data_IF_189042258974
#
_entry.id   IF_189042258974
#
_cell.length_a   1.000
_cell.length_b   1.000
_cell.length_c   1.000
_cell.angle_alpha   90.00
_cell.angle_beta   90.00
_cell.angle_gamma   90.00
#
_symmetry.space_group_name_H-M   'P 1'
#
loop_
_entity.id
_entity.type
_entity.pdbx_description
1 polymer ?
#
# COMPACT_ATOMS: atom_id res chain seq x y z
N UNK A 1 -21.34 -14.04 -7.43
CA UNK A 1 -21.58 -12.87 -7.93
C UNK A 1 -20.57 -11.85 -7.85
N UNK A 2 -20.12 -11.53 -8.96
CA UNK A 2 -18.99 -10.65 -9.57
C UNK A 2 -19.73 -8.95 -8.97
N UNK A 3 -18.95 -8.82 -8.25
CA UNK A 3 -19.52 -7.36 -7.71
C UNK A 3 -19.00 -6.16 -8.79
N UNK A 4 -19.73 -5.95 -10.00
CA UNK A 4 -19.45 -5.15 -10.63
C UNK A 4 -18.94 -3.89 -10.47
N UNK A 5 -17.92 -3.50 -10.81
CA UNK A 5 -17.58 -2.15 -10.53
C UNK A 5 -17.31 -0.73 -11.51
N UNK A 6 -17.87 0.06 -11.49
CA UNK A 6 -17.93 1.09 -12.91
C UNK A 6 -16.32 1.70 -12.97
N UNK A 7 -16.64 1.49 -14.44
CA UNK A 7 -14.93 1.94 -14.92
C UNK A 7 -15.30 3.97 -14.49
N UNK A 8 -13.93 4.09 -13.93
CA UNK A 8 -14.11 5.61 -14.24
C UNK A 8 -13.50 6.50 -15.37
N UNK A 9 -13.38 7.53 -15.24
CA UNK A 9 -13.40 8.44 -16.64
C UNK A 9 -13.35 9.81 -16.70
N UNK A 10 -12.00 10.48 -16.22
CA UNK A 10 -11.34 11.42 -16.20
C UNK A 10 -11.96 12.93 -16.96
N UNK A 11 -11.96 12.17 -18.12
CA UNK A 11 -12.98 13.16 -19.53
C UNK A 11 -14.24 13.56 -19.33
N UNK A 12 -14.59 12.19 -19.27
CA UNK A 12 -15.82 11.69 -18.84
C UNK A 12 -16.90 11.94 -17.32
N UNK A 13 -16.67 12.91 -16.49
CA UNK A 13 -16.20 13.01 -15.35
C UNK A 13 -17.54 13.07 -14.70
N UNK A 14 -18.85 13.51 -15.36
CA UNK A 14 -20.16 13.82 -15.03
C UNK A 14 -20.64 12.78 -14.94
N UNK A 15 -20.24 11.48 -15.48
CA UNK A 15 -21.10 10.33 -15.51
C UNK A 15 -20.68 8.68 -14.59
N UNK A 16 -19.54 9.34 -14.02
CA UNK A 16 -19.24 8.58 -12.82
C UNK A 16 -19.55 8.02 -11.93
N UNK A 17 -20.12 7.19 -11.42
CA UNK A 17 -20.81 6.69 -10.66
C UNK A 17 -19.83 6.33 -9.20
N UNK A 18 -19.82 6.34 -7.87
CA UNK A 18 -19.01 6.17 -7.11
C UNK A 18 -19.83 4.98 -6.26
N UNK A 19 -19.35 3.84 -5.82
CA UNK A 19 -19.57 2.41 -5.41
C UNK A 19 -18.83 2.43 -3.68
N UNK A 20 -19.27 2.40 -2.72
CA UNK A 20 -18.38 1.77 -1.91
C UNK A 20 -17.99 0.50 -1.98
N UNK A 21 -18.27 -0.65 -2.89
CA UNK A 21 -18.17 -1.85 -2.90
C UNK A 21 -17.00 -1.68 -3.67
N UNK A 22 -16.77 -1.22 -4.43
CA UNK A 22 -15.68 -0.09 -5.32
C UNK A 22 -14.58 0.65 -4.71
N UNK A 23 -14.62 0.92 -3.95
CA UNK A 23 -13.96 2.02 -3.60
C UNK A 23 -12.59 2.17 -3.38
N UNK A 24 -12.18 1.12 -2.86
CA UNK A 24 -10.56 0.29 -3.25
C UNK A 24 -10.17 0.21 -4.70
N UNK A 25 -11.09 0.40 -5.97
CA UNK A 25 -10.12 0.52 -7.05
C UNK A 25 -10.18 2.04 -6.78
N UNK A 26 -11.00 2.78 -6.78
CA UNK A 26 -10.64 4.01 -6.90
C UNK A 26 -9.50 4.67 -6.16
N UNK A 27 -9.12 4.65 -4.77
CA UNK A 27 -8.03 4.55 -3.77
C UNK A 27 -6.56 3.64 -4.63
N UNK A 28 -6.54 2.35 -4.97
CA UNK A 28 -5.38 1.24 -5.48
C UNK A 28 -5.45 1.03 -6.51
N UNK A 29 -6.49 1.54 -8.02
CA UNK A 29 -6.28 1.41 -9.44
C UNK A 29 -5.02 2.13 -9.54
N UNK A 30 -4.03 3.06 -9.53
CA UNK A 30 -2.66 3.04 -9.95
C UNK A 30 -1.41 3.49 -9.05
N UNK A 31 -1.51 2.96 -7.78
CA UNK A 31 -0.33 3.39 -6.96
C UNK A 31 1.18 2.19 -6.94
N UNK A 32 1.44 2.74 -8.56
CA UNK A 32 3.01 2.73 -8.81
C UNK A 32 3.49 4.01 -9.19
N UNK A 33 2.90 5.16 -9.64
CA UNK A 33 3.27 6.29 -10.17
C UNK A 33 2.91 7.05 -9.16
N UNK A 34 3.86 8.26 -8.65
CA UNK A 34 3.01 9.39 -7.10
C UNK A 34 3.89 10.34 -8.05
N UNK A 35 4.14 9.98 -9.39
CA UNK A 35 5.12 11.28 -10.08
C UNK A 35 4.39 12.74 -10.59
N UNK A 36 3.02 12.54 -10.50
CA UNK A 36 1.48 13.65 -10.85
C UNK A 36 1.47 14.55 -9.54
N UNK A 37 2.29 14.32 -8.72
CA UNK A 37 1.91 15.22 -7.86
C UNK A 37 2.85 16.90 -7.58
N UNK A 38 2.07 17.84 -7.23
CA UNK A 38 2.81 18.93 -7.50
C UNK A 38 3.87 19.26 -6.93
N UNK A 39 4.78 19.91 -7.27
CA UNK A 39 5.91 20.50 -6.72
C UNK A 39 5.85 21.05 -5.26
N UNK A 40 4.81 21.82 -5.26
CA UNK A 40 4.30 22.90 -4.33
C UNK A 40 3.91 21.28 -2.96
N UNK A 41 3.37 19.94 -3.07
CA UNK A 41 2.68 19.58 -2.25
C UNK A 41 4.26 18.99 -1.91
N UNK A 42 5.04 18.61 -2.74
CA UNK A 42 6.11 17.67 -2.62
C UNK A 42 6.88 18.00 -1.86
N UNK A 43 7.67 19.54 -1.85
CA UNK A 43 8.11 20.19 -0.88
C UNK A 43 7.27 20.38 0.33
N UNK A 44 6.25 20.26 0.53
CA UNK A 44 5.59 20.47 1.84
C UNK A 44 6.06 19.46 2.92
N UNK A 45 5.42 18.22 1.87
CA UNK A 45 5.78 17.02 2.64
C UNK A 45 6.92 17.05 3.00
N UNK A 46 7.97 16.57 2.16
CA UNK A 46 9.36 16.49 2.07
C UNK A 46 10.31 17.26 3.51
N UNK A 47 9.51 18.17 4.04
CA UNK A 47 10.27 18.97 5.22
C UNK A 47 9.40 18.56 6.69
N UNK A 48 7.86 17.09 6.70
CA UNK A 48 7.74 16.96 7.61
C UNK A 48 9.06 15.45 8.28
N UNK A 49 9.41 15.25 9.35
CA UNK A 49 10.49 14.76 10.13
C UNK A 49 9.70 13.42 10.14
N UNK A 50 8.66 13.26 10.31
CA UNK A 50 8.36 11.56 10.46
C UNK A 50 8.04 10.81 9.29
N UNK A 51 8.69 9.74 8.59
CA UNK A 51 8.37 9.20 7.89
C UNK A 51 7.64 8.86 7.10
N UNK A 52 6.63 7.93 8.43
CA UNK A 52 5.49 7.61 7.94
C UNK A 52 4.22 8.34 7.71
N UNK A 53 4.58 9.90 8.32
CA UNK A 53 3.24 10.46 8.30
C UNK A 53 3.65 11.16 6.43
N UNK A 54 4.88 11.52 6.24
CA UNK A 54 4.84 12.00 5.10
C UNK A 54 4.70 10.93 3.69
N UNK A 55 4.76 9.59 4.09
CA UNK A 55 4.04 8.48 3.18
C UNK A 55 2.48 8.38 3.59
N UNK A 56 1.44 8.51 4.46
CA UNK A 56 0.34 8.95 4.72
C UNK A 56 0.00 10.14 3.73
N UNK A 57 0.87 11.54 4.02
CA UNK A 57 0.30 12.00 3.71
C UNK A 57 0.28 12.71 1.99
N UNK A 58 1.46 12.17 1.14
CA UNK A 58 1.76 11.72 -0.43
C UNK A 58 0.71 10.77 -0.85
N UNK A 59 0.34 9.89 -0.15
CA UNK A 59 -1.15 9.49 -0.65
C UNK A 59 -2.79 10.11 -0.56
N UNK A 60 -2.88 10.84 0.71
CA UNK A 60 -3.68 11.40 1.16
C UNK A 60 -3.90 12.53 -0.41
N UNK A 61 -2.68 13.30 -0.46
CA UNK A 61 -3.20 14.42 -1.62
C UNK A 61 -3.33 13.74 -2.88
N UNK A 62 -2.58 12.64 -3.27
CA UNK A 62 -2.71 11.90 -4.48
C UNK A 62 -4.74 11.68 -4.54
N UNK A 63 -4.54 10.94 -3.67
CA UNK A 63 -6.00 10.27 -3.40
C UNK A 63 -7.21 11.34 -3.65
N UNK A 64 -6.82 13.03 -2.87
CA UNK A 64 -7.47 14.19 -2.82
C UNK A 64 -7.88 14.41 -4.52
N UNK A 65 -6.65 14.67 -5.12
CA UNK A 65 -6.57 15.06 -6.34
C UNK A 65 -7.02 14.07 -7.77
N UNK A 66 -6.71 12.44 -7.46
CA UNK A 66 -7.92 11.68 -8.16
C UNK A 66 -9.13 11.85 -7.84
N UNK A 67 -9.95 11.54 -7.04
CA UNK A 67 -11.10 12.23 -6.53
C UNK A 67 -11.30 13.49 -6.84
N UNK A 68 -10.88 14.80 -6.91
CA UNK A 68 -11.38 15.61 -7.69
C UNK A 68 -11.58 15.34 -9.19
N UNK A 69 -10.27 14.40 -9.82
CA UNK A 69 -10.50 14.56 -11.22
C UNK A 69 -11.77 13.46 -11.85
N UNK A 70 -11.96 12.44 -10.87
CA UNK A 70 -12.99 11.61 -11.30
C UNK A 70 -14.47 11.77 -10.80
N UNK A 71 -14.75 12.93 -9.89
CA UNK A 71 -15.72 13.06 -9.50
C UNK A 71 -16.59 14.58 -9.53
N UNK A 72 -15.80 15.72 -9.89
CA UNK A 72 -15.87 17.07 -9.51
C UNK A 72 -17.48 17.33 -10.78
N UNK A 73 -17.31 16.88 -11.79
CA UNK A 73 -18.74 16.75 -12.16
C UNK A 73 -19.65 16.02 -12.00
N UNK A 74 -19.66 14.70 -11.58
CA UNK A 74 -20.73 13.72 -11.01
C UNK A 74 -21.36 14.59 -10.17
N UNK A 75 -23.04 13.78 -10.37
CA UNK A 75 -24.20 14.07 -8.70
C UNK A 75 -23.16 14.18 -8.31
N UNK A 76 -23.97 14.96 -7.13
CA UNK A 76 -23.59 14.89 -6.06
C UNK A 76 -23.95 13.83 -5.14
N UNK A 77 -24.39 13.24 -4.78
CA UNK A 77 -24.18 11.92 -4.32
C UNK A 77 -23.22 11.49 -4.64
N UNK A 78 -22.82 11.07 -5.82
CA UNK A 78 -21.61 10.24 -5.75
C UNK A 78 -20.11 10.80 -5.19
N UNK A 79 -20.45 12.23 -5.37
CA UNK A 79 -18.86 13.08 -5.04
C UNK A 79 -19.27 13.35 -3.40
N UNK A 80 -20.05 13.61 -2.87
CA UNK A 80 -20.28 13.45 -1.65
C UNK A 80 -19.78 11.64 -1.33
N UNK A 81 -20.51 11.22 -1.54
CA UNK A 81 -19.83 9.46 -0.75
C UNK A 81 -18.39 9.31 -1.63
N UNK A 82 -17.92 9.46 -2.48
CA UNK A 82 -16.33 9.74 -2.73
C UNK A 82 -15.62 10.60 -1.70
N UNK A 83 -15.97 11.68 -1.58
CA UNK A 83 -15.28 12.68 -0.42
C UNK A 83 -15.57 11.92 1.01
N UNK A 84 -16.94 11.22 1.12
CA UNK A 84 -16.87 10.71 2.94
C UNK A 84 -15.61 9.51 2.74
N UNK A 85 -15.75 8.67 1.47
CA UNK A 85 -15.37 7.84 1.71
C UNK A 85 -13.13 8.35 1.78
N UNK A 86 -12.93 9.52 1.02
CA UNK A 86 -11.62 9.79 1.66
C UNK A 86 -11.53 10.45 2.92
N UNK A 87 -12.39 11.40 3.12
CA UNK A 87 -12.18 11.55 4.63
C UNK A 87 -12.07 10.14 5.77
N UNK A 88 -12.56 8.99 5.60
CA UNK A 88 -13.06 8.10 6.39
C UNK A 88 -11.56 7.39 6.13
N UNK A 89 -11.65 7.29 4.94
CA UNK A 89 -9.78 6.63 4.89
C UNK A 89 -9.06 7.74 5.58
N UNK A 90 -8.75 8.68 5.74
CA UNK A 90 -7.66 9.80 6.58
C UNK A 90 -8.27 9.75 7.55
N UNK A 91 -9.16 9.53 8.34
CA UNK A 91 -9.29 9.18 9.95
C UNK A 91 -8.76 7.61 10.41
N UNK A 92 -9.02 6.74 9.43
CA UNK A 92 -8.42 5.73 9.53
C UNK A 92 -7.04 5.97 10.01
N UNK A 93 -5.93 6.70 9.12
CA UNK A 93 -4.78 6.73 8.87
C UNK A 93 -4.14 7.41 10.03
N UNK A 94 -5.12 8.23 10.19
CA UNK A 94 -5.05 9.17 11.54
C UNK A 94 -4.88 8.43 12.75
N UNK A 95 -6.26 7.24 13.10
CA UNK A 95 -6.28 6.66 14.49
C UNK A 95 -4.70 5.53 14.23
N UNK A 96 -4.60 5.01 13.26
CA UNK A 96 -3.24 4.37 13.10
C UNK A 96 -1.95 5.05 13.65
N UNK A 97 -1.60 6.08 13.22
CA UNK A 97 -0.51 7.23 13.56
C UNK A 97 -0.88 7.17 14.76
N UNK A 98 -1.47 8.00 15.33
CA UNK A 98 -1.65 8.55 16.97
C UNK A 98 -2.01 7.23 17.79
N UNK A 99 -1.89 6.09 17.25
CA UNK A 99 -1.90 4.92 18.17
C UNK A 99 -3.49 5.21 19.28
N UNK A 100 -4.56 5.34 18.55
CA UNK A 100 -5.90 6.07 18.99
C UNK A 100 -6.28 7.15 19.80
N UNK A 101 -5.14 7.98 19.23
CA UNK A 101 -4.98 9.42 20.44
C UNK A 101 -4.25 9.38 21.76
N UNK A 102 -3.45 7.57 21.32
CA UNK A 102 -2.64 7.85 22.67
C UNK A 102 -1.75 8.24 22.82
N UNK A 103 -0.57 8.56 21.53
CA UNK A 103 0.52 9.81 20.84
C UNK A 103 -0.08 10.80 21.05
N UNK A 104 -0.28 11.79 21.67
CA UNK A 104 0.03 12.79 22.26
C UNK A 104 0.53 13.77 21.28
N UNK A 105 2.05 13.27 21.05
CA UNK A 105 3.29 14.17 20.33
C UNK A 105 3.02 13.72 19.01
N UNK A 106 2.65 12.75 18.34
CA UNK A 106 1.95 12.06 17.05
C UNK A 106 0.96 12.56 16.94
N UNK A 107 -0.29 13.15 17.58
CA UNK A 107 -1.15 13.89 17.47
C UNK A 107 -1.26 15.70 17.08
N UNK A 108 -0.24 16.21 18.23
CA UNK A 108 0.32 17.32 17.54
C UNK A 108 0.61 17.17 16.31
N UNK A 109 1.42 16.87 15.69
CA UNK A 109 2.17 16.73 14.41
C UNK A 109 0.81 16.08 13.31
N UNK A 110 0.12 15.15 13.73
CA UNK A 110 -0.86 15.60 12.61
C UNK A 110 -1.69 16.10 12.61
N UNK A 111 -1.77 17.27 13.52
CA UNK A 111 -2.72 18.07 13.27
C UNK A 111 -2.50 19.47 12.99
N UNK A 112 -0.96 19.81 12.70
CA UNK A 112 -0.37 20.91 12.07
C UNK A 112 0.03 20.81 10.73
N UNK A 113 0.45 19.40 10.67
CA UNK A 113 0.41 19.19 8.64
C UNK A 113 -0.75 18.69 8.30
N UNK A 114 -1.58 18.70 8.40
CA UNK A 114 -2.63 18.42 7.91
C UNK A 114 -3.61 19.82 7.60
N UNK A 115 -3.92 20.16 8.72
CA UNK A 115 -4.18 21.97 8.44
C UNK A 115 -3.97 22.49 7.33
N UNK A 116 -2.83 21.98 7.16
CA UNK A 116 -1.48 23.15 5.99
C UNK A 116 -1.90 22.57 4.48
N UNK A 117 -2.02 21.19 4.30
CA UNK A 117 -2.14 20.59 3.46
C UNK A 117 -3.04 20.43 2.40
N UNK A 118 -4.83 20.11 3.76
CA UNK A 118 -6.01 20.52 3.75
C UNK A 118 -6.07 21.89 3.37
N UNK A 119 -5.53 22.86 3.99
CA UNK A 119 -5.94 24.22 2.93
C UNK A 119 -5.76 24.66 1.55
N UNK A 120 -4.35 23.69 1.45
CA UNK A 120 -3.70 24.07 -0.24
C UNK A 120 -5.06 23.26 -0.92
N UNK A 121 -4.93 21.98 -0.46
CA UNK A 121 -6.09 21.56 -1.43
C UNK A 121 -7.18 21.95 -1.70
N UNK A 122 -8.25 22.39 -0.57
CA UNK A 122 -9.54 23.10 -1.01
C UNK A 122 -9.85 24.16 -1.71
N UNK A 123 -8.32 25.25 -1.52
CA UNK A 123 -8.14 26.02 -2.20
C UNK A 123 -7.73 25.76 -3.85
N UNK A 124 -7.22 24.98 -4.36
CA UNK A 124 -6.62 24.70 -5.88
C UNK A 124 -7.93 23.97 -6.19
N UNK A 125 -8.69 23.01 -5.69
CA UNK A 125 -9.42 21.92 -6.45
C UNK A 125 -10.72 22.22 -5.36
N UNK A 126 -11.48 23.32 -6.66
CA UNK A 126 -12.68 23.83 -6.43
C UNK A 126 -13.99 23.37 -7.69
N UNK A 127 -15.04 23.15 -6.87
CA UNK A 127 -16.15 22.58 -7.88
C UNK A 127 -16.54 23.94 -9.52
N UNK A 128 -16.48 23.51 -10.00
CA UNK A 128 -16.59 24.36 -11.67
C UNK A 128 -18.13 24.94 -11.15
N UNK A 129 -18.33 26.56 -11.36
CA UNK A 129 -19.85 26.92 -10.98
C UNK A 129 -20.60 27.05 -9.96
N UNK A 130 -19.45 26.65 -8.91
CA UNK A 130 -20.29 26.70 -7.33
C UNK A 130 -19.47 27.45 -6.10
N UNK A 131 -18.99 28.65 -6.69
CA UNK A 131 -18.33 29.88 -6.06
C UNK A 131 -16.69 29.43 -5.72
N UNK A 132 -16.55 29.08 -6.23
CA UNK A 132 -14.60 28.27 -5.58
C UNK A 132 -15.41 27.54 -4.33
N UNK A 133 -16.03 26.58 -4.12
CA UNK A 133 -16.52 25.68 -3.03
C UNK A 133 -15.43 24.18 -3.43
N UNK A 134 -14.70 24.08 -2.37
CA UNK A 134 -13.69 23.00 -2.48
C UNK A 134 -14.79 21.91 -2.80
N UNK A 135 -14.20 20.36 -3.63
CA UNK A 135 -14.99 19.42 -4.15
C UNK A 135 -15.14 18.40 -2.87
N UNK A 136 -14.02 18.40 -2.08
CA UNK A 136 -14.15 17.85 -0.80
C UNK A 136 -13.82 18.71 0.20
N UNK A 137 -14.72 18.77 0.95
CA UNK A 137 -14.35 19.40 2.62
C UNK A 137 -14.22 18.34 3.57
N UNK A 138 -13.30 19.00 4.27
CA UNK A 138 -12.81 17.90 5.83
C UNK A 138 -14.03 17.25 6.80
N UNK A 139 -14.50 16.27 6.53
CA UNK A 139 -15.58 15.60 8.70
C UNK A 139 -14.35 15.53 9.14
N UNK A 140 -14.84 15.86 10.60
CA UNK A 140 -14.28 15.32 11.67
C UNK A 140 -15.29 13.96 12.44
N UNK A 141 -14.62 13.00 11.74
CA UNK A 141 -15.03 11.64 11.40
C UNK A 141 -14.13 11.43 12.81
N UNK A 142 -15.23 10.75 14.02
CA UNK A 142 -14.19 10.59 15.19
C UNK A 142 -14.57 8.82 15.29
N UNK A 143 -13.38 8.85 15.03
CA UNK A 143 -12.71 6.93 14.90
C UNK A 143 -12.06 6.72 16.01
N UNK A 144 -12.03 6.31 17.39
CA UNK A 144 -10.95 6.29 18.15
C UNK A 144 -11.22 4.34 18.47
N UNK A 145 -9.95 4.12 18.03
CA UNK A 145 -9.70 2.37 18.30
C UNK A 145 -9.34 2.51 19.96
N UNK A 146 -10.30 1.62 20.64
CA UNK A 146 -10.01 0.75 21.78
C UNK A 146 -8.95 -0.19 21.49
N UNK A 147 -7.42 -0.27 22.04
CA UNK A 147 -6.41 -1.20 21.94
C UNK A 147 -6.95 -2.26 23.47
N UNK A 148 -6.75 -3.33 22.98
CA UNK A 148 -6.55 -4.43 24.22
C UNK A 148 -5.39 -4.26 25.16
N UNK A 149 -5.74 -4.74 26.74
CA UNK A 149 -4.39 -4.09 27.46
C UNK A 149 -3.29 -4.38 27.75
N UNK A 150 -3.14 -5.73 26.66
CA UNK A 150 -1.86 -6.19 26.33
C UNK A 150 -0.77 -5.33 25.19
N UNK A 151 -1.78 -4.61 24.74
CA UNK A 151 -0.96 -3.77 24.17
C UNK A 151 -0.68 -2.25 24.36
N UNK A 152 -1.26 -1.68 25.36
CA UNK A 152 -1.56 -0.42 25.88
C UNK A 152 -0.04 0.65 26.27
N UNK A 153 0.74 -0.18 26.08
CA UNK A 153 2.30 0.55 25.84
C UNK A 153 3.01 1.13 25.15
N UNK A 154 2.57 2.20 23.87
CA UNK A 154 2.93 2.20 22.56
C UNK A 154 3.78 2.94 22.89
N UNK A 155 5.04 3.00 22.42
CA UNK A 155 6.10 3.82 22.37
C UNK A 155 5.73 4.82 21.40
N UNK A 156 5.75 6.06 22.05
CA UNK A 156 5.16 6.98 21.37
C UNK A 156 6.09 7.85 20.58
N UNK A 157 7.35 7.53 20.97
CA UNK A 157 8.61 7.85 21.04
C UNK A 157 9.48 6.95 19.87
N UNK A 158 9.76 7.06 18.70
CA UNK A 158 10.59 6.77 18.01
C UNK A 158 11.09 7.44 17.34
N UNK A 159 12.56 7.97 18.29
CA UNK A 159 13.38 8.58 17.68
C UNK A 159 13.81 8.08 16.78
N UNK A 160 14.83 8.15 15.82
CA UNK A 160 15.69 7.69 14.66
C UNK A 160 16.44 7.49 15.67
N UNK A 161 16.75 6.42 16.02
CA UNK A 161 18.23 6.75 16.90
C UNK A 161 18.87 7.15 15.94
N UNK A 162 20.26 7.79 16.19
CA UNK A 162 21.26 8.84 15.60
C UNK A 162 21.50 7.51 15.08
N UNK A 163 21.98 7.04 14.07
CA UNK A 163 22.72 5.70 13.30
C UNK A 163 23.90 5.45 13.84
N UNK A 164 23.76 4.62 14.82
CA UNK A 164 25.58 4.29 15.80
C UNK A 164 26.67 4.64 14.85
N UNK A 165 26.72 5.87 14.84
CA UNK A 165 27.94 6.14 14.25
C UNK A 165 29.15 5.06 14.46
N UNK A 166 29.06 4.31 13.70
CA UNK A 166 30.44 3.05 13.87
C UNK A 166 31.61 3.51 14.14
N UNK A 167 32.16 3.32 15.35
CA UNK A 167 33.13 4.35 16.00
C UNK A 167 34.04 3.82 14.63
N UNK A 168 34.72 4.94 14.08
CA UNK A 168 35.54 4.67 13.18
C UNK A 168 36.84 3.93 13.42
N UNK A 169 37.29 2.45 12.88
CA UNK A 169 37.66 1.66 13.56
C UNK A 169 38.91 2.01 12.65
N UNK A 170 39.95 2.56 12.67
CA UNK A 170 41.23 3.38 11.93
C UNK A 170 41.58 2.25 11.39
N UNK A 171 41.17 1.78 9.87
CA UNK A 171 41.78 0.73 9.18
C UNK A 171 43.29 1.63 8.69
N UNK A 172 44.33 0.72 9.25
CA UNK A 172 45.65 0.79 8.75
C UNK A 172 45.79 1.12 6.56
N UNK A 173 46.07 2.31 6.26
CA UNK A 173 46.02 2.93 5.33
C UNK A 173 46.90 1.67 4.48
N UNK A 174 46.45 0.64 3.16
CA UNK A 174 47.01 0.28 2.59
C UNK A 174 47.53 0.63 1.07
N UNK A 175 47.95 1.23 1.04
CA UNK A 175 48.57 1.60 -0.41
C UNK A 175 48.79 0.48 -1.50
N UNK A 176 47.97 1.19 -2.71
CA UNK A 176 47.84 0.32 -4.00
C UNK A 176 48.94 -0.30 -4.14
N UNK A 177 48.32 -1.99 -5.12
CA UNK A 177 49.09 -1.85 -6.59
C UNK A 177 48.17 -3.38 -6.89
N UNK A 178 47.29 -2.89 -8.06
CA UNK A 178 46.58 -4.33 -8.76
C UNK A 178 46.79 -4.07 -10.08
N UNK A 179 48.24 -5.01 -10.48
CA UNK A 179 48.57 -5.50 -11.40
C UNK A 179 47.63 -6.90 -11.80
N UNK A 180 46.99 -6.45 -12.92
CA UNK A 180 46.61 -7.66 -13.56
C UNK A 180 47.60 -8.20 -14.44
N UNK A 181 47.84 -9.27 -14.53
CA UNK A 181 48.44 -10.07 -15.07
C UNK A 181 48.00 -10.83 -15.92
N UNK A 182 48.15 -11.33 -17.28
CA UNK A 182 47.71 -11.68 -18.43
C UNK A 182 47.81 -13.17 -18.40
N UNK A 183 46.58 -13.72 -18.92
CA UNK A 183 46.15 -14.68 -18.90
C UNK A 183 47.26 -15.84 -19.30
N UNK A 184 47.50 -16.98 -19.22
CA UNK A 184 48.29 -18.08 -19.54
C UNK A 184 47.13 -19.30 -19.72
N UNK A 185 46.40 -19.59 -20.21
CA UNK A 185 45.86 -20.79 -20.32
C UNK A 185 46.40 -22.23 -19.18
N UNK A 186 46.01 -22.88 -18.90
CA UNK A 186 45.98 -24.81 -18.51
C UNK A 186 45.28 -25.31 -18.77
N UNK A 187 45.24 -26.17 -19.93
CA UNK A 187 44.38 -27.39 -20.31
C UNK A 187 43.64 -27.94 -19.35
N UNK A 188 42.36 -28.11 -19.63
CA UNK A 188 41.47 -29.36 -18.75
C UNK A 188 41.84 -30.82 -19.29
N UNK A 189 41.85 -31.23 -18.13
CA UNK A 189 41.69 -33.27 -18.15
C UNK A 189 40.46 -33.49 -18.17
N UNK A 190 40.32 -34.16 -18.91
CA UNK A 190 38.67 -34.93 -19.51
C UNK A 190 38.65 -35.69 -18.21
N UNK A 191 37.10 -35.95 -17.70
CA UNK A 191 36.43 -36.89 -16.66
C UNK A 191 35.77 -37.89 -17.28
N UNK A 192 36.20 -39.09 -17.05
CA UNK A 192 35.86 -40.34 -17.65
C UNK A 192 34.65 -40.97 -17.29
N UNK A 193 33.82 -41.64 -18.12
CA UNK A 193 32.55 -42.18 -17.68
C UNK A 193 32.24 -42.83 -16.66
N UNK A 194 31.83 -43.22 -16.18
CA UNK A 194 30.75 -44.19 -15.79
C UNK A 194 29.53 -43.50 -14.92
N UNK A 195 27.86 -43.99 -15.16
CA UNK A 195 26.73 -43.67 -14.88
C UNK A 195 26.27 -44.66 -13.48
N UNK A 196 25.73 -43.63 -12.43
CA UNK A 196 25.07 -44.53 -11.48
C UNK A 196 23.61 -44.35 -12.01
N UNK A 197 23.23 -45.27 -12.33
CA UNK A 197 21.83 -45.70 -12.59
C UNK A 197 21.01 -45.54 -11.42
N UNK A 198 20.03 -44.26 -11.03
CA UNK A 198 19.05 -44.37 -9.75
C UNK A 198 17.64 -43.87 -11.11
N UNK A 199 17.34 -45.25 -10.63
CA UNK A 199 16.08 -45.17 -11.81
C UNK A 199 14.73 -43.94 -10.99
N UNK A 200 14.52 -42.95 -12.07
CA UNK A 200 13.59 -41.95 -12.23
C UNK A 200 12.52 -42.20 -12.21
N UNK A 201 12.00 -43.49 -12.44
CA UNK A 201 10.62 -43.87 -13.03
C UNK A 201 10.10 -44.55 -12.04
N UNK A 202 9.88 -44.83 -10.52
CA UNK A 202 8.97 -45.20 -9.46
C UNK A 202 8.55 -44.08 -9.07
N UNK A 203 9.03 -42.81 -8.77
CA UNK A 203 8.17 -41.62 -8.21
C UNK A 203 6.57 -41.24 -8.91
N UNK A 204 6.81 -41.33 -10.42
CA UNK A 204 5.20 -40.72 -11.08
C UNK A 204 4.47 -41.82 -10.97
N UNK A 205 4.75 -42.90 -10.63
CA UNK A 205 3.51 -43.91 -10.53
C UNK A 205 2.32 -43.84 -9.39
N UNK A 206 3.11 -43.25 -8.03
CA UNK A 206 2.53 -43.02 -6.45
C UNK A 206 1.36 -42.00 -6.33
N UNK A 207 1.95 -40.37 -6.95
CA UNK A 207 1.55 -39.62 -6.90
C UNK A 207 0.03 -39.33 -7.59
N UNK A 208 -0.43 -40.28 -8.95
CA UNK A 208 -1.25 -39.61 -9.74
C UNK A 208 -2.32 -40.80 -9.34
N UNK A 209 -2.05 -41.80 -8.20
CA UNK A 209 -3.15 -42.50 -7.83
C UNK A 209 -4.14 -42.01 -6.76
N UNK A 210 -3.31 -41.52 -5.52
CA UNK A 210 -3.92 -40.65 -4.65
C UNK A 210 -4.95 -39.39 -4.43
N UNK A 211 -4.93 -38.73 -6.06
CA UNK A 211 -5.97 -37.84 -6.23
C UNK A 211 -7.09 -38.65 -6.78
N UNK A 212 -7.29 -39.37 -7.43
CA UNK A 212 -8.30 -40.19 -8.47
C UNK A 212 -9.28 -40.81 -7.27
N UNK A 213 -8.55 -41.40 -5.91
CA UNK A 213 -8.84 -42.24 -4.97
C UNK A 213 -9.73 -41.40 -4.04
N UNK A 214 -9.84 -39.82 -3.46
CA UNK A 214 -10.11 -39.11 -2.92
C UNK A 214 -11.27 -38.50 -3.72
N UNK A 215 -11.23 -38.16 -5.10
CA UNK A 215 -12.39 -37.72 -5.64
C UNK A 215 -13.42 -38.44 -5.54
N UNK A 216 -13.60 -39.75 -5.65
CA UNK A 216 -14.48 -40.76 -5.95
C UNK A 216 -15.09 -40.89 -4.33
N UNK A 217 -14.26 -40.74 -3.09
CA UNK A 217 -14.23 -41.03 -1.90
C UNK A 217 -15.40 -39.93 -1.44
N UNK A 218 -15.03 -39.06 -2.05
CA UNK A 218 -15.44 -37.50 -1.51
C UNK A 218 -17.03 -37.26 -1.94
N UNK A 219 -17.35 -37.88 -3.63
CA UNK A 219 -18.61 -38.08 -4.42
C UNK A 219 -19.44 -39.40 -3.60
N UNK A 220 -18.88 -40.24 -3.38
CA UNK A 220 -19.64 -41.47 -2.71
C UNK A 220 -20.09 -40.88 -1.45
N UNK A 221 -19.26 -39.73 -0.38
CA UNK A 221 -20.17 -39.74 0.85
C UNK A 221 -21.16 -38.83 0.64
N UNK A 222 -21.01 -37.73 -0.52
CA UNK A 222 -21.89 -36.34 -0.79
C UNK A 222 -23.11 -37.03 -1.37
N UNK A 223 -23.15 -38.27 -2.14
CA UNK A 223 -24.21 -39.26 -2.37
C UNK A 223 -25.03 -39.76 -1.58
N UNK A 224 -24.44 -40.18 -0.46
CA UNK A 224 -25.17 -40.95 0.74
C UNK A 224 -25.63 -39.99 1.77
N UNK A 225 -24.98 -38.82 1.61
CA UNK A 225 -25.70 -37.73 2.52
C UNK A 225 -27.16 -37.11 1.77
N UNK A 226 -27.19 -37.22 0.20
CA UNK A 226 -28.15 -36.84 -0.43
C UNK A 226 -29.05 -37.30 -0.83
N UNK A 227 -28.96 -39.08 -0.38
CA UNK A 227 -30.47 -39.87 -0.79
C UNK A 227 -30.06 -40.69 0.22
N UNK A 228 -30.36 -39.98 1.39
CA UNK A 228 -31.25 -40.43 2.77
C UNK A 228 -32.04 -39.81 3.43
N UNK A 229 -32.43 -38.89 2.42
CA UNK A 229 -33.90 -38.11 3.01
C UNK A 229 -35.06 -39.19 2.38
#
# INVERSE_FOLDING_TARGET
>A
MECYCPKLDEEKNEDNIFSLNCAFKYIYLETRNLDNIGTSYINKIKNIEDPILRHIFIYFVRYYIDGYNYFKGSKQNYRHDACQYLNRWLAERKDLFTYGEMCQTKMKLWEKEIENLWGMLKNEYTIPNKNGKAWCEESSIKLKTTYPSELTSPKCDETISPEPKSAELSSPLVSAECECSKTIDPAIPLPQDQPQEMDRTKNLAVTSGFTAAGTLGTLFFLYRVINKQ
#
